data_IF_984294118587
#
_entry.id   IF_984294118587
#
_cell.length_a   1.000
_cell.length_b   1.000
_cell.length_c   1.000
_cell.angle_alpha   90.00
_cell.angle_beta   90.00
_cell.angle_gamma   90.00
#
_symmetry.space_group_name_H-M   'P 1'
#
loop_
_entity.id
_entity.type
_entity.pdbx_description
1 polymer ?
#
# COMPACT_ATOMS: atom_id res chain seq x y z
N UNK A 1 18.47 5.21 14.63
CA UNK A 1 19.26 6.09 14.32
C UNK A 1 20.30 5.60 13.36
N UNK A 2 21.47 4.86 13.32
CA UNK A 2 22.68 4.45 13.03
C UNK A 2 22.49 4.79 11.38
N UNK A 3 21.09 3.62 10.88
CA UNK A 3 21.44 3.65 9.67
C UNK A 3 20.38 5.02 9.04
N UNK A 4 20.76 5.83 9.68
CA UNK A 4 19.56 7.30 9.34
C UNK A 4 21.47 8.25 9.27
N UNK A 5 22.11 7.91 10.33
CA UNK A 5 23.47 8.69 10.28
C UNK A 5 24.55 7.93 9.21
N UNK A 6 24.38 6.65 8.64
CA UNK A 6 24.82 6.15 7.76
C UNK A 6 24.22 6.57 6.07
N UNK A 7 23.08 7.37 5.84
CA UNK A 7 22.55 7.75 4.95
C UNK A 7 21.78 7.10 4.57
N UNK A 8 20.59 5.93 4.79
CA UNK A 8 19.85 5.24 4.87
C UNK A 8 18.42 5.98 5.45
N UNK A 9 18.11 6.70 4.55
CA UNK A 9 16.75 7.64 5.10
C UNK A 9 15.03 6.67 3.58
N UNK A 10 15.38 6.01 3.04
CA UNK A 10 14.57 4.88 2.57
C UNK A 10 14.04 4.19 3.15
N UNK A 11 12.88 4.35 3.90
CA UNK A 11 12.26 3.44 4.98
C UNK A 11 11.03 2.63 4.29
N UNK A 12 10.78 1.34 4.09
CA UNK A 12 9.95 0.79 3.33
C UNK A 12 9.15 -0.62 5.01
N UNK A 13 7.74 -0.24 4.89
CA UNK A 13 7.15 -0.90 6.00
C UNK A 13 5.56 -1.15 5.03
N UNK A 14 4.64 -1.82 6.01
CA UNK A 14 3.48 -2.43 5.55
C UNK A 14 2.44 -2.28 6.88
N UNK A 15 1.58 -2.26 6.60
CA UNK A 15 -0.11 -2.01 7.33
C UNK A 15 0.13 -3.64 8.51
N UNK A 16 0.39 -4.66 7.29
CA UNK A 16 -0.19 -5.77 7.70
C UNK A 16 1.54 -6.23 8.17
N UNK A 17 2.52 -5.80 8.57
CA UNK A 17 3.70 -6.38 9.05
C UNK A 17 3.82 -5.52 11.10
N UNK A 18 4.50 -6.96 11.40
CA UNK A 18 5.52 -7.95 11.17
C UNK A 18 4.91 -9.15 10.81
N UNK A 19 5.47 -9.65 9.88
CA UNK A 19 5.17 -11.29 9.24
C UNK A 19 6.12 -12.45 10.55
N UNK A 20 5.33 -13.44 10.80
CA UNK A 20 3.92 -13.79 10.16
C UNK A 20 2.96 -13.17 10.03
N UNK A 21 1.89 -12.76 10.06
CA UNK A 21 0.84 -11.91 9.83
C UNK A 21 0.02 -12.41 11.01
N UNK A 22 -0.08 -11.67 12.24
CA UNK A 22 -0.78 -11.88 13.29
C UNK A 22 -1.83 -10.82 14.08
N UNK A 23 -2.61 -10.97 14.15
CA UNK A 23 -4.52 -9.77 14.65
C UNK A 23 -3.22 -8.88 15.55
N UNK A 24 -2.42 -9.52 16.81
CA UNK A 24 -1.99 -8.88 18.07
C UNK A 24 -0.90 -7.93 17.35
N UNK A 25 0.15 -8.18 16.34
CA UNK A 25 1.27 -7.41 15.57
C UNK A 25 0.75 -6.95 14.31
N UNK A 26 -0.06 -6.69 14.10
CA UNK A 26 -1.35 -6.16 12.99
C UNK A 26 -0.86 -4.80 13.05
N UNK A 27 0.47 -4.16 11.90
CA UNK A 27 0.04 -2.73 12.10
C UNK A 27 1.85 -1.97 13.25
N UNK A 28 1.99 -3.23 13.99
CA UNK A 28 3.51 -3.05 14.76
C UNK A 28 4.44 -2.21 14.54
N UNK A 29 4.88 -2.77 13.38
CA UNK A 29 6.34 -1.72 12.52
C UNK A 29 5.52 -0.70 12.40
N UNK A 30 4.57 -0.12 11.75
CA UNK A 30 4.22 1.17 11.51
C UNK A 30 4.06 1.93 12.59
N UNK A 31 4.23 1.43 13.75
CA UNK A 31 3.68 1.59 15.25
C UNK A 31 5.04 2.20 15.99
N UNK A 32 5.96 1.00 16.00
CA UNK A 32 7.18 1.29 15.86
C UNK A 32 8.01 2.64 15.74
N UNK A 33 7.76 2.58 13.98
CA UNK A 33 8.70 3.69 13.10
C UNK A 33 7.82 5.02 13.39
N UNK A 34 6.29 4.87 13.52
CA UNK A 34 5.61 6.39 14.30
C UNK A 34 5.69 7.00 15.77
N UNK A 35 6.83 6.03 16.81
CA UNK A 35 7.16 5.94 17.99
C UNK A 35 8.25 7.08 17.85
N UNK A 36 9.06 6.77 16.82
CA UNK A 36 10.74 6.93 16.56
C UNK A 36 10.63 8.10 15.97
N UNK A 37 9.46 8.51 14.88
CA UNK A 37 9.08 10.05 14.81
C UNK A 37 8.74 10.44 15.51
N UNK A 38 8.02 10.45 16.61
CA UNK A 38 7.28 11.07 18.05
C UNK A 38 8.51 11.72 18.41
N UNK A 39 9.82 10.86 18.87
CA UNK A 39 10.88 10.66 19.72
C UNK A 39 11.58 11.85 19.04
N UNK A 40 12.10 11.18 17.81
CA UNK A 40 13.08 11.98 17.34
C UNK A 40 13.24 13.50 16.28
N UNK A 41 11.68 13.37 15.96
CA UNK A 41 10.76 14.86 15.13
C UNK A 41 12.12 14.80 13.97
N UNK A 42 12.16 13.30 13.60
CA UNK A 42 12.97 13.17 12.31
C UNK A 42 12.33 12.87 10.86
N UNK A 43 10.76 13.05 10.94
CA UNK A 43 9.97 11.98 9.62
C UNK A 43 10.21 13.28 8.52
N UNK A 44 11.08 14.54 8.58
CA UNK A 44 11.11 14.87 7.31
C UNK A 44 12.65 14.64 6.74
N UNK A 45 13.04 13.94 7.34
CA UNK A 45 14.86 13.02 6.78
C UNK A 45 14.48 11.80 6.45
N UNK A 46 13.43 11.43 6.50
CA UNK A 46 12.95 9.83 6.24
C UNK A 46 12.12 9.93 4.57
N UNK A 47 12.02 9.22 3.41
CA UNK A 47 11.40 8.90 2.34
C UNK A 47 10.54 7.56 3.14
N UNK A 48 9.20 8.02 3.61
CA UNK A 48 8.44 6.45 3.68
C UNK A 48 7.54 6.46 2.99
N UNK A 49 7.97 4.79 3.35
CA UNK A 49 7.31 3.74 2.21
C UNK A 49 6.34 3.01 2.92
N UNK A 50 4.91 2.53 2.56
CA UNK A 50 4.19 1.56 3.37
C UNK A 50 3.08 0.90 2.21
N UNK A 51 2.58 -0.05 2.80
CA UNK A 51 1.55 -0.77 1.75
C UNK A 51 0.11 -1.18 2.24
N UNK A 52 -0.46 -0.94 1.20
CA UNK A 52 -1.88 -1.61 1.83
C UNK A 52 -2.34 -2.81 1.24
N UNK A 53 -2.89 -3.18 2.12
CA UNK A 53 -2.91 -5.51 2.28
C UNK A 53 -3.85 -5.42 0.63
N UNK A 54 -3.44 -6.32 -0.41
CA UNK A 54 -4.74 -7.03 -0.98
C UNK A 54 -5.77 -7.73 -1.02
N UNK A 55 -6.18 -8.34 -1.38
CA UNK A 55 -7.29 -8.81 -1.08
C UNK A 55 -6.73 -10.20 -0.09
N UNK A 56 -7.06 -10.45 1.16
CA UNK A 56 -7.06 -11.62 2.09
C UNK A 56 -8.33 -12.05 3.05
N UNK A 57 -7.93 -12.90 3.62
CA UNK A 57 -9.23 -14.04 4.34
C UNK A 57 -9.36 -13.59 5.77
N UNK A 58 -8.04 -12.63 5.84
CA UNK A 58 -8.05 -12.71 7.46
C UNK A 58 -8.89 -11.56 8.19
N UNK A 59 -10.16 -11.58 8.68
CA UNK A 59 -11.47 -10.91 8.86
C UNK A 59 -11.01 -9.61 10.07
N UNK A 60 -10.05 -10.09 10.94
CA UNK A 60 -9.16 -8.25 11.64
C UNK A 60 -8.56 -7.66 10.58
N UNK A 61 -8.14 -7.69 9.39
CA UNK A 61 -8.02 -6.66 8.25
C UNK A 61 -9.33 -5.85 7.69
N UNK A 62 -9.90 -5.08 8.13
CA UNK A 62 -11.14 -4.82 7.57
C UNK A 62 -12.32 -5.56 7.10
N UNK A 63 -12.46 -6.89 8.16
CA UNK A 63 -13.49 -7.68 7.46
C UNK A 63 -13.15 -8.61 6.57
N UNK A 64 -11.82 -8.70 6.33
CA UNK A 64 -11.10 -9.43 5.24
C UNK A 64 -11.92 -9.08 3.76
N UNK A 65 -11.38 -9.72 2.98
CA UNK A 65 -11.55 -10.00 1.07
C UNK A 65 -11.04 -8.56 0.32
N UNK A 66 -11.70 -8.14 -0.04
CA UNK A 66 -11.05 -6.93 -1.63
C UNK A 66 -10.76 -5.70 -0.49
N UNK A 67 -9.62 -5.21 -0.95
CA UNK A 67 -9.45 -3.85 0.14
C UNK A 67 -9.02 -2.77 -0.27
N UNK A 68 -8.99 -2.56 -1.74
CA UNK A 68 -8.66 -1.01 -2.69
C UNK A 68 -10.19 -0.57 -3.14
N UNK A 69 -11.52 -1.17 -2.57
CA UNK A 69 -12.26 -0.39 -2.93
C UNK A 69 -12.46 1.18 -1.80
N UNK A 70 -13.09 2.04 -2.54
CA UNK A 70 -12.56 3.80 -2.15
C UNK A 70 -12.63 2.93 -0.42
N UNK A 71 -13.89 3.20 0.40
CA UNK A 71 -14.04 3.35 1.67
C UNK A 71 -12.62 2.58 2.27
N UNK A 72 -12.56 1.02 2.21
CA UNK A 72 -11.48 0.36 2.74
C UNK A 72 -10.17 0.69 2.87
N UNK A 73 -9.92 1.40 1.20
CA UNK A 73 -8.49 1.54 1.37
C UNK A 73 -8.00 3.07 1.87
N UNK A 74 -9.87 4.03 1.81
CA UNK A 74 -9.29 5.17 2.86
C UNK A 74 -9.02 5.20 4.68
N UNK A 75 -10.01 3.78 4.76
CA UNK A 75 -9.92 3.22 6.37
C UNK A 75 -7.90 2.82 6.03
N UNK A 76 -7.62 2.52 5.48
CA UNK A 76 -6.46 1.43 5.58
C UNK A 76 -5.31 2.91 5.73
N UNK A 77 -5.33 3.82 4.89
CA UNK A 77 -4.46 4.94 4.90
C UNK A 77 -4.67 5.88 6.12
N UNK A 78 -5.56 6.03 6.21
CA UNK A 78 -6.04 6.74 7.77
C UNK A 78 -5.67 5.55 9.35
N UNK A 79 -5.79 4.95 9.11
CA UNK A 79 -5.29 4.11 10.33
C UNK A 79 -3.61 3.60 9.92
N UNK A 80 -2.76 3.86 8.66
CA UNK A 80 -1.74 3.93 8.73
C UNK A 80 -0.80 4.90 9.01
N UNK A 81 -1.35 6.44 8.56
CA UNK A 81 -1.21 7.65 9.10
C UNK A 81 -1.13 7.96 10.60
N UNK A 82 -2.40 7.44 11.61
CA UNK A 82 -2.04 7.27 12.75
C UNK A 82 -1.49 6.48 13.32
N UNK A 83 -0.98 5.32 13.09
CA UNK A 83 0.25 4.50 13.26
C UNK A 83 1.43 4.67 13.20
N UNK A 84 1.60 5.36 12.02
CA UNK A 84 3.05 6.50 11.70
C UNK A 84 3.03 7.48 12.19
N UNK A 85 2.15 8.19 12.63
CA UNK A 85 2.15 9.61 13.53
C UNK A 85 2.37 10.85 12.67
N UNK A 86 2.31 10.77 11.66
CA UNK A 86 2.67 11.28 10.40
C UNK A 86 1.47 12.18 9.40
N UNK A 87 1.52 13.07 8.60
CA UNK A 87 0.33 13.37 8.26
C UNK A 87 0.32 13.12 6.53
N UNK A 88 1.62 12.32 6.18
CA UNK A 88 1.95 12.20 4.78
C UNK A 88 2.84 11.25 5.01
N UNK A 89 2.52 10.38 3.93
CA UNK A 89 3.19 9.34 3.24
C UNK A 89 4.21 9.37 2.44
N UNK A 90 5.36 9.16 2.04
CA UNK A 90 6.10 9.60 0.75
C UNK A 90 5.56 8.39 -0.66
N UNK A 91 5.45 7.15 -0.27
CA UNK A 91 5.12 5.79 -1.45
C UNK A 91 4.19 5.40 -0.66
N UNK A 92 2.96 5.56 -1.08
CA UNK A 92 2.19 4.05 -1.03
C UNK A 92 1.66 3.77 -2.01
N UNK A 93 1.90 2.18 -1.50
CA UNK A 93 1.92 0.97 -2.48
C UNK A 93 1.10 0.11 -2.66
N UNK A 94 0.47 -0.61 -3.14
CA UNK A 94 -0.51 -1.62 -3.31
C UNK A 94 0.25 -2.75 -3.07
N UNK A 95 0.32 -3.71 -1.98
CA UNK A 95 0.86 -4.90 -1.52
C UNK A 95 0.88 -5.91 -2.02
N UNK A 96 -0.50 -6.71 -3.08
CA UNK A 96 -0.47 -7.61 -3.90
C UNK A 96 -1.88 -7.25 -4.55
N UNK A 97 -1.75 -7.51 -5.63
CA UNK A 97 -3.22 -7.56 -6.60
C UNK A 97 -4.51 -8.49 -5.68
N UNK A 98 -5.62 -7.82 -6.08
CA UNK A 98 -6.70 -8.17 -5.62
C UNK A 98 -7.70 -9.64 -5.99
N UNK A 99 -6.90 -9.41 -7.30
CA UNK A 99 -7.62 -10.42 -8.52
C UNK A 99 -6.90 -11.65 -8.29
N UNK A 100 -7.35 -12.64 -9.08
CA UNK A 100 -6.76 -13.93 -8.72
C UNK A 100 -5.38 -14.00 -9.99
N UNK A 101 -4.30 -14.30 -9.51
CA UNK A 101 -2.76 -13.91 -10.39
C UNK A 101 -1.59 -14.92 -9.34
N UNK A 102 -0.61 -15.13 -9.69
CA UNK A 102 0.49 -15.37 -9.44
C UNK A 102 1.10 -14.60 -8.44
N UNK A 103 1.37 -14.65 -7.36
CA UNK A 103 2.19 -14.18 -6.23
C UNK A 103 2.73 -15.06 -5.25
N UNK A 104 3.48 -13.99 -4.53
CA UNK A 104 3.84 -15.14 -2.98
C UNK A 104 3.91 -16.31 -3.27
N UNK A 105 4.55 -17.24 -4.75
CA UNK A 105 5.18 -18.92 -4.61
C UNK A 105 4.04 -19.10 -5.13
N UNK A 106 2.72 -18.39 -5.44
CA UNK A 106 1.47 -19.45 -6.40
C UNK A 106 2.50 -19.67 -8.23
N UNK A 107 2.46 -20.54 -8.44
CA UNK A 107 2.42 -20.88 -9.93
C UNK A 107 0.90 -21.93 -10.62
N UNK A 108 0.95 -21.82 -11.49
CA UNK A 108 -0.06 -22.30 -12.67
C UNK A 108 -1.47 -21.52 -12.32
N UNK A 109 -1.01 -20.41 -13.08
CA UNK A 109 -2.27 -19.22 -13.35
C UNK A 109 -3.32 -19.91 -14.09
N UNK A 110 -4.49 -20.35 -13.88
CA UNK A 110 -5.67 -20.56 -14.26
C UNK A 110 -6.56 -19.20 -14.57
N UNK A 111 -6.98 -18.92 -15.89
CA UNK A 111 -7.89 -18.07 -15.73
C UNK A 111 -9.50 -18.58 -15.14
N UNK A 112 -10.02 -17.70 -14.30
CA UNK A 112 -11.58 -17.27 -14.16
C UNK A 112 -12.17 -16.53 -14.46
N UNK A 113 -13.16 -16.53 -15.53
CA UNK A 113 -14.18 -15.21 -16.15
C UNK A 113 -15.21 -15.08 -14.96
N UNK A 114 -15.29 -15.53 -14.19
CA UNK A 114 -16.18 -15.20 -12.66
C UNK A 114 -15.10 -14.83 -11.39
N UNK A 115 -14.10 -14.38 -11.68
CA UNK A 115 -13.07 -13.25 -11.02
C UNK A 115 -13.14 -12.21 -11.66
N UNK A 116 -14.52 -11.37 -11.30
CA UNK A 116 -14.95 -10.17 -11.48
C UNK A 116 -14.76 -9.23 -10.56
N UNK A 117 -14.71 -9.67 -8.97
CA UNK A 117 -15.34 -8.88 -7.74
C UNK A 117 -14.29 -7.48 -7.10
N UNK A 118 -13.25 -7.91 -8.13
CA UNK A 118 -12.45 -7.18 -7.33
C UNK A 118 -12.42 -5.66 -7.69
N UNK A 119 -11.52 -4.71 -7.08
CA UNK A 119 -11.67 -3.32 -7.73
C UNK A 119 -11.10 -2.63 -9.06
N UNK A 120 -11.78 -2.38 -9.82
CA UNK A 120 -11.51 -1.60 -10.95
C UNK A 120 -10.24 -0.84 -10.90
N UNK A 121 -9.47 -1.10 -11.56
CA UNK A 121 -7.67 0.07 -11.96
C UNK A 121 -8.42 1.21 -11.95
N UNK A 122 -9.24 1.49 -12.55
CA UNK A 122 -9.80 3.46 -12.41
C UNK A 122 -10.22 3.55 -11.15
N UNK A 123 -10.93 2.98 -10.27
CA UNK A 123 -11.38 3.31 -9.02
C UNK A 123 -10.46 3.54 -8.19
N UNK A 124 -9.80 2.28 -8.32
CA UNK A 124 -8.26 2.45 -7.12
C UNK A 124 -7.51 3.51 -7.74
N UNK A 125 -6.94 4.33 -9.15
CA UNK A 125 -6.46 5.17 -9.14
C UNK A 125 -7.07 6.56 -9.15
N UNK A 126 -8.49 6.78 -9.17
CA UNK A 126 -9.28 7.65 -8.62
C UNK A 126 -9.10 7.99 -7.02
N UNK A 127 -9.83 6.92 -6.28
CA UNK A 127 -9.18 7.30 -5.15
C UNK A 127 -7.92 7.70 -4.22
N UNK A 128 -6.64 7.18 -5.26
CA UNK A 128 -5.58 7.18 -4.69
C UNK A 128 -5.12 8.67 -5.07
N UNK A 129 -5.49 9.16 -6.25
CA UNK A 129 -6.01 10.78 -6.58
C UNK A 129 -6.37 11.16 -5.63
N UNK A 130 -7.42 10.93 -5.06
CA UNK A 130 -7.52 12.44 -3.71
C UNK A 130 -6.64 12.15 -2.40
N UNK A 131 -5.98 11.06 -2.46
CA UNK A 131 -4.84 11.10 -1.39
C UNK A 131 -3.68 11.97 -1.60
N UNK A 132 -3.67 12.21 -3.00
CA UNK A 132 -2.51 12.70 -3.53
C UNK A 132 -2.92 14.19 -3.11
N UNK A 133 -4.34 14.74 -3.72
CA UNK A 133 -4.93 15.87 -4.23
C UNK A 133 -4.84 16.38 -2.65
N UNK A 134 -5.38 15.92 -1.23
CA UNK A 134 -5.33 15.80 0.06
C UNK A 134 -3.75 15.91 0.93
N UNK A 135 -2.58 15.96 0.38
CA UNK A 135 -1.68 15.73 0.93
C UNK A 135 -1.62 14.70 1.45
N UNK A 136 -1.95 13.54 1.77
CA UNK A 136 -1.91 12.79 2.65
C UNK A 136 -0.45 11.41 1.94
N UNK A 137 -0.62 11.18 0.90
CA UNK A 137 0.60 10.49 0.20
C UNK A 137 1.06 11.29 -1.18
N UNK A 138 2.15 10.98 -1.53
CA UNK A 138 2.62 12.14 -2.30
C UNK A 138 2.97 11.25 -3.55
N UNK A 139 3.48 9.68 -3.58
CA UNK A 139 3.75 8.89 -4.57
C UNK A 139 2.63 7.52 -4.41
N UNK A 140 2.34 6.75 -5.44
CA UNK A 140 1.62 5.73 -5.85
C UNK A 140 2.39 4.90 -6.04
N UNK A 141 2.78 3.71 -5.95
CA UNK A 141 3.81 2.56 -6.68
C UNK A 141 2.65 0.95 -6.13
N UNK A 142 3.68 0.02 -6.78
CA UNK A 142 3.09 -1.42 -6.52
C UNK A 142 4.12 -2.78 -5.80
N UNK A 143 3.25 -3.82 -5.54
CA UNK A 143 4.31 -4.68 -4.95
C UNK A 143 3.18 -5.81 -5.58
N UNK A 144 4.47 -7.16 -5.91
CA UNK A 144 3.83 -8.14 -6.17
C UNK A 144 2.97 -8.37 -7.13
N UNK A 145 2.73 -7.30 -8.22
CA UNK A 145 2.15 -7.12 -9.35
C UNK A 145 2.79 -7.45 -10.38
N UNK A 146 1.53 -8.11 -11.42
CA UNK A 146 2.29 -8.83 -12.83
C UNK A 146 2.53 -7.80 -13.45
N UNK A 147 3.09 -7.62 -14.49
CA UNK A 147 3.96 -6.94 -16.03
C UNK A 147 2.78 -6.29 -16.65
N UNK A 148 1.79 -7.65 -16.69
CA UNK A 148 -0.20 -7.04 -17.24
C UNK A 148 -0.43 -6.41 -16.27
N UNK A 149 -0.52 -6.37 -14.91
CA UNK A 149 -1.39 -5.28 -14.15
C UNK A 149 -0.87 -3.78 -14.43
N UNK A 150 0.43 -4.30 -14.14
CA UNK A 150 1.82 -3.14 -13.86
C UNK A 150 1.23 -1.93 -15.36
N UNK A 151 0.98 -2.45 -16.89
CA UNK A 151 0.79 -2.31 -18.16
C UNK A 151 -1.18 -1.30 -17.82
N UNK A 152 -1.91 -2.25 -17.50
CA UNK A 152 -3.22 -2.02 -17.30
C UNK A 152 -3.14 -0.54 -16.47
N UNK A 153 -2.73 -0.17 -15.16
CA UNK A 153 -2.64 1.00 -14.65
C UNK A 153 -1.92 1.88 -14.72
N UNK A 154 -1.12 1.95 -16.17
CA UNK A 154 -0.10 2.85 -16.59
C UNK A 154 -0.84 2.87 -17.63
N UNK A 155 -1.57 2.36 -18.54
CA UNK A 155 -2.73 3.01 -19.83
C UNK A 155 -3.60 3.97 -19.06
N UNK A 156 -4.29 3.15 -18.24
CA UNK A 156 -5.83 4.06 -17.53
C UNK A 156 -5.02 5.22 -16.69
N UNK A 157 -4.18 5.42 -16.04
CA UNK A 157 -3.36 6.51 -15.88
C UNK A 157 -3.27 7.87 -17.03
N UNK A 158 -2.71 7.17 -18.30
CA UNK A 158 -2.21 8.03 -19.44
C UNK A 158 -3.69 8.48 -20.01
N UNK A 159 -5.14 7.88 -20.45
CA UNK A 159 -6.00 7.92 -20.93
C UNK A 159 -7.30 8.60 -20.18
N UNK A 160 -6.82 8.41 -18.58
CA UNK A 160 -8.05 9.36 -17.43
C UNK A 160 -6.80 10.50 -17.09
N UNK A 161 -5.49 10.78 -17.33
CA UNK A 161 -4.90 11.92 -16.50
C UNK A 161 -4.84 11.44 -14.94
N UNK A 162 -4.81 10.45 -14.39
CA UNK A 162 -4.49 9.88 -13.23
C UNK A 162 -3.19 10.01 -12.62
N UNK A 163 -3.20 9.83 -11.78
CA UNK A 163 -1.16 9.51 -11.18
C UNK A 163 -0.79 7.85 -11.73
N UNK A 164 0.19 8.33 -11.74
CA UNK A 164 0.96 7.31 -12.21
C UNK A 164 1.59 6.52 -11.29
N UNK A 165 1.99 5.10 -11.65
CA UNK A 165 2.62 4.25 -10.99
C UNK A 165 4.16 4.10 -10.88
N UNK A 166 4.68 4.76 -9.82
CA UNK A 166 6.18 5.30 -9.97
C UNK A 166 7.22 4.16 -9.67
N UNK A 167 6.82 2.95 -8.63
CA UNK A 167 7.64 1.91 -8.28
C UNK A 167 7.13 0.46 -8.04
N UNK A 168 7.31 -0.63 -8.69
CA UNK A 168 7.28 -1.68 -8.40
C UNK A 168 8.00 -2.47 -7.48
N UNK A 169 7.59 -3.10 -6.17
CA UNK A 169 8.41 -4.04 -5.54
C UNK A 169 8.31 -5.47 -5.98
#
# INVERSE_FOLDING_TARGET
>A
DYALDQGVNFWDTAEIYSIPMREETYGETERIIGNWFKKTKNRNKIILATKVCGNTSNKYIRGGGYNFGKRKITEALDQSLKRLKTDYIDLYQLHWPERNTNFFGKHGYEHDEKDTHWTPFEEILESLNTFIKDGKIRYIGLSNETAWGLAKFLEISKLKNLPKMMSVQ
#
